data_IF_166631386523
#
_entry.id   IF_166631386523
#
_cell.length_a   1.000
_cell.length_b   1.000
_cell.length_c   1.000
_cell.angle_alpha   90.00
_cell.angle_beta   90.00
_cell.angle_gamma   90.00
#
_symmetry.space_group_name_H-M   'P 1'
#
loop_
_entity.id
_entity.type
_entity.pdbx_description
1 polymer ?
#
# COMPACT_ATOMS: atom_id res chain seq x y z
N UNK A 1 -21.07 11.23 19.72
CA UNK A 1 -20.41 11.10 18.57
C UNK A 1 -19.10 10.47 18.20
N UNK A 2 -19.02 9.28 17.72
CA UNK A 2 -17.59 8.71 17.08
C UNK A 2 -17.21 9.52 16.13
N UNK A 3 -15.49 10.21 17.04
CA UNK A 3 -14.70 10.98 16.15
C UNK A 3 -14.01 10.18 15.24
N UNK A 4 -14.87 10.70 13.69
CA UNK A 4 -14.11 10.17 13.00
C UNK A 4 -12.61 9.84 12.86
N UNK A 5 -11.76 9.21 12.47
CA UNK A 5 -10.40 8.52 12.48
C UNK A 5 -9.82 9.59 11.41
N UNK A 6 -8.70 10.44 11.41
CA UNK A 6 -8.24 11.60 10.80
C UNK A 6 -7.67 10.99 9.56
N UNK A 7 -7.03 9.32 9.72
CA UNK A 7 -6.13 8.39 8.83
C UNK A 7 -7.24 6.87 8.93
N UNK A 8 -7.31 6.56 7.39
CA UNK A 8 -7.39 4.76 7.29
C UNK A 8 -6.33 4.19 7.22
N UNK A 9 -5.85 2.95 6.85
CA UNK A 9 -5.24 1.73 6.61
C UNK A 9 -5.77 1.21 5.75
N UNK A 10 -5.10 1.15 4.15
CA UNK A 10 -5.96 0.22 3.24
C UNK A 10 -4.47 -1.03 2.61
N UNK A 11 -4.59 -1.95 2.37
CA UNK A 11 -3.75 -3.02 1.84
C UNK A 11 -4.34 -3.75 0.24
N UNK A 12 -3.86 -3.30 -0.58
CA UNK A 12 -4.00 -3.95 -1.80
C UNK A 12 -3.33 -5.14 -2.14
N UNK A 13 -4.12 -5.96 -2.13
CA UNK A 13 -3.92 -7.20 -2.44
C UNK A 13 -4.57 -7.95 -3.19
N UNK A 14 -4.61 -7.92 -4.41
CA UNK A 14 -5.16 -8.69 -5.72
C UNK A 14 -4.12 -8.03 -7.05
N UNK A 15 -4.56 -9.02 -8.07
CA UNK A 15 -4.04 -8.70 -9.12
C UNK A 15 -3.46 -9.97 -9.99
N UNK A 16 -3.58 -9.77 -10.77
CA UNK A 16 -3.00 -11.76 -11.76
C UNK A 16 -1.82 -12.11 -11.81
N UNK A 17 -1.80 -12.32 -10.09
CA UNK A 17 -0.39 -13.35 -10.05
C UNK A 17 0.17 -14.65 -10.70
N UNK A 18 -0.40 -14.41 -12.46
CA UNK A 18 0.13 -15.35 -13.20
C UNK A 18 1.69 -16.02 -13.07
N UNK A 19 2.20 -15.33 -12.67
CA UNK A 19 4.06 -15.08 -12.61
C UNK A 19 4.06 -16.09 -11.61
N UNK A 20 3.36 -16.07 -10.60
CA UNK A 20 3.48 -17.28 -9.28
C UNK A 20 2.84 -18.57 -9.08
N UNK A 21 1.88 -18.73 -9.64
CA UNK A 21 0.85 -19.68 -9.92
C UNK A 21 0.23 -19.85 -8.47
N UNK A 22 0.12 -19.11 -7.31
CA UNK A 22 -0.64 -18.48 -6.28
C UNK A 22 -0.85 -17.31 -6.28
N UNK A 23 -1.65 -16.76 -4.93
CA UNK A 23 -1.98 -15.56 -4.90
C UNK A 23 -1.05 -15.34 -3.45
N UNK A 24 -0.37 -14.12 -4.33
CA UNK A 24 1.14 -13.60 -3.51
C UNK A 24 0.73 -12.90 -2.00
N UNK A 25 -0.37 -12.62 -1.92
CA UNK A 25 -1.13 -12.20 -0.72
C UNK A 25 -0.88 -13.28 0.59
N UNK A 26 -0.85 -14.47 -0.05
CA UNK A 26 -1.20 -15.74 0.51
C UNK A 26 0.08 -16.74 0.77
N UNK A 27 1.23 -15.91 0.31
CA UNK A 27 2.88 -16.31 0.60
C UNK A 27 3.48 -16.08 1.96
N UNK A 28 3.72 -16.69 2.88
CA UNK A 28 4.40 -16.79 3.84
C UNK A 28 5.51 -15.88 4.53
N UNK A 29 5.69 -15.41 5.18
CA UNK A 29 7.02 -14.96 5.38
C UNK A 29 6.96 -14.63 7.12
N UNK A 30 8.27 -15.79 7.84
CA UNK A 30 8.29 -16.10 9.32
C UNK A 30 6.91 -16.50 9.72
N UNK A 31 6.04 -17.29 8.98
CA UNK A 31 4.65 -17.78 9.52
C UNK A 31 3.28 -16.61 9.19
N UNK A 32 3.92 -15.92 8.82
CA UNK A 32 2.78 -14.86 8.76
C UNK A 32 2.41 -14.55 7.26
N UNK A 33 1.22 -14.84 6.54
CA UNK A 33 0.79 -14.32 5.73
C UNK A 33 0.69 -12.68 5.08
N UNK A 34 1.46 -12.36 4.05
CA UNK A 34 2.29 -11.08 3.25
C UNK A 34 0.80 -10.11 3.39
N UNK A 35 -0.55 -10.59 3.64
CA UNK A 35 -1.43 -9.23 3.28
C UNK A 35 -2.00 -9.69 4.51
N UNK A 36 -1.42 -10.36 5.78
CA UNK A 36 -1.58 -9.94 6.89
C UNK A 36 -0.19 -9.37 7.81
N UNK A 37 0.66 -9.46 7.04
CA UNK A 37 1.82 -8.35 7.57
C UNK A 37 1.42 -7.19 7.39
N UNK A 38 1.44 -6.91 6.00
CA UNK A 38 0.71 -5.66 5.81
C UNK A 38 -0.34 -4.76 6.61
N UNK A 39 -1.53 -5.78 6.70
CA UNK A 39 -2.35 -5.37 7.12
C UNK A 39 -2.29 -4.92 8.85
N UNK A 40 -0.92 -5.71 9.17
CA UNK A 40 -0.51 -5.43 10.72
C UNK A 40 0.33 -3.97 11.16
N UNK A 41 1.16 -3.56 9.92
CA UNK A 41 2.04 -2.98 9.43
C UNK A 41 1.30 -1.77 9.39
N UNK A 42 0.43 -1.54 8.17
CA UNK A 42 -0.82 -0.08 8.55
C UNK A 42 -1.27 -0.13 9.29
N UNK A 43 -2.22 -1.25 10.24
CA UNK A 43 -2.92 -1.20 11.34
C UNK A 43 -1.88 -0.44 12.64
N UNK A 44 -0.96 -0.77 12.88
CA UNK A 44 0.57 0.06 13.44
C UNK A 44 0.80 1.47 13.30
N UNK A 45 0.14 1.87 12.05
CA UNK A 45 0.75 3.60 11.99
C UNK A 45 -0.36 4.10 12.07
N UNK A 46 -2.00 3.43 11.61
CA UNK A 46 -2.95 4.63 11.69
C UNK A 46 -3.65 4.28 12.79
N UNK A 47 -3.30 3.33 13.64
CA UNK A 47 -4.23 3.55 15.02
C UNK A 47 -5.62 2.34 14.87
N UNK A 48 -5.91 2.26 14.05
CA UNK A 48 -7.00 1.31 13.65
C UNK A 48 -6.97 0.38 12.42
N UNK A 49 -7.41 -1.06 12.51
CA UNK A 49 -7.74 -1.97 11.79
C UNK A 49 -7.50 -1.56 10.06
N UNK A 50 -6.86 -2.13 9.34
CA UNK A 50 -6.37 -1.87 8.18
C UNK A 50 -7.77 -2.21 7.36
N UNK A 51 -8.27 -1.94 6.12
CA UNK A 51 -9.18 -2.47 5.30
C UNK A 51 -8.17 -3.33 3.81
N UNK A 52 -8.40 -4.53 3.53
CA UNK A 52 -8.11 -5.27 2.19
C UNK A 52 -8.75 -4.75 1.05
N UNK A 53 -8.26 -4.06 0.16
CA UNK A 53 -8.67 -4.26 -1.52
C UNK A 53 -8.20 -5.22 -2.40
N UNK A 54 -9.17 -6.15 -2.09
CA UNK A 54 -9.05 -7.38 -2.78
C UNK A 54 -9.85 -8.52 -2.87
N UNK A 55 -9.87 -9.52 -3.77
CA UNK A 55 -10.79 -11.11 -3.09
C UNK A 55 -11.11 -11.32 -1.80
N UNK A 56 -12.23 -12.17 -2.11
CA UNK A 56 -12.99 -12.87 -0.65
C UNK A 56 -11.80 -14.50 0.13
N UNK A 57 -10.74 -14.11 -0.89
CA UNK A 57 -9.92 -15.37 -0.38
C UNK A 57 -8.72 -14.65 1.00
N UNK A 58 -8.87 -13.24 1.14
CA UNK A 58 -8.53 -12.78 2.64
C UNK A 58 -9.27 -12.71 4.22
N UNK A 59 -10.53 -13.26 3.71
CA UNK A 59 -11.94 -13.38 4.62
C UNK A 59 -11.52 -14.50 5.60
N UNK A 60 -10.65 -15.30 5.28
CA UNK A 60 -10.62 -16.46 6.38
C UNK A 60 -9.51 -16.16 7.03
N UNK A 61 -8.40 -14.97 6.99
CA UNK A 61 -7.69 -14.93 8.02
C UNK A 61 -8.07 -13.54 9.23
N UNK A 62 -9.53 -13.49 8.92
CA UNK A 62 -9.72 -12.66 9.73
C UNK A 62 -9.94 -11.13 9.07
N UNK A 63 -9.17 -10.62 8.65
CA UNK A 63 -9.53 -9.44 7.72
C UNK A 63 -10.47 -8.67 7.67
N UNK A 64 -10.51 -7.70 7.34
CA UNK A 64 -11.34 -6.96 6.67
C UNK A 64 -11.49 -6.93 5.21
N UNK A 65 -12.10 -6.97 4.61
CA UNK A 65 -12.25 -7.42 2.96
C UNK A 65 -13.09 -6.12 2.59
N UNK A 66 -12.94 -5.32 1.11
CA UNK A 66 -13.88 -4.59 0.54
C UNK A 66 -13.57 -5.33 -1.31
N UNK A 67 -14.54 -5.88 -2.12
CA UNK A 67 -14.01 -6.22 -3.06
C UNK A 67 -13.61 -4.89 -4.33
N UNK A 68 -12.56 -5.16 -5.21
CA UNK A 68 -12.04 -3.75 -6.19
C UNK A 68 -13.36 -3.25 -6.90
N UNK A 69 -14.17 -2.48 -7.33
CA UNK A 69 -15.05 -1.58 -7.72
C UNK A 69 -14.80 -2.07 -8.85
N UNK A 70 -13.35 -2.13 -9.74
CA UNK A 70 -13.07 -1.58 -11.17
C UNK A 70 -12.03 -2.66 -11.60
N UNK A 71 -12.33 -4.26 -11.51
CA UNK A 71 -11.58 -5.30 -12.01
C UNK A 71 -11.06 -4.96 -12.71
N UNK A 72 -9.54 -5.06 -12.97
CA UNK A 72 -9.06 -5.45 -14.17
C UNK A 72 -8.14 -4.04 -14.69
N UNK A 73 -8.96 -2.91 -14.05
CA UNK A 73 -7.72 -1.22 -14.06
C UNK A 73 -6.82 -1.44 -13.50
N UNK A 74 -6.13 -2.18 -12.71
CA UNK A 74 -4.78 -2.28 -11.59
C UNK A 74 -5.11 -1.42 -10.82
N UNK A 75 -3.50 -1.45 -10.39
CA UNK A 75 -3.42 -0.38 -8.95
C UNK A 75 -4.42 1.17 -8.78
N UNK A 76 -4.16 1.52 -10.28
CA UNK A 76 -5.10 2.97 -9.91
C UNK A 76 -6.87 2.44 -9.71
N UNK A 77 -7.27 1.36 -9.83
CA UNK A 77 -8.98 1.21 -9.87
C UNK A 77 -8.73 0.74 -8.08
N UNK A 78 -7.90 -0.08 -7.60
CA UNK A 78 -7.98 -0.36 -6.01
C UNK A 78 -7.49 0.72 -5.04
N UNK A 79 -6.85 2.07 -5.85
CA UNK A 79 -6.83 3.12 -5.04
C UNK A 79 -8.13 3.62 -4.94
N UNK A 80 -8.68 3.98 -6.49
CA UNK A 80 -9.96 4.96 -6.32
C UNK A 80 -10.80 3.86 -5.43
N UNK A 81 -11.27 2.37 -5.60
CA UNK A 81 -11.81 1.79 -4.59
C UNK A 81 -11.70 2.04 -3.20
N UNK A 82 -10.48 1.77 -2.61
CA UNK A 82 -10.18 2.31 -1.05
C UNK A 82 -10.67 3.42 -0.87
N UNK A 83 -10.25 4.67 -1.53
CA UNK A 83 -10.73 6.04 -1.27
C UNK A 83 -12.13 6.29 -1.49
N UNK A 84 -12.77 5.37 -2.08
CA UNK A 84 -14.29 5.38 -2.01
C UNK A 84 -14.98 4.57 -0.81
N UNK A 85 -14.31 4.00 -0.22
CA UNK A 85 -14.81 2.97 1.09
C UNK A 85 -13.96 3.46 1.83
N UNK A 86 -13.65 4.47 1.84
CA UNK A 86 -13.15 5.25 3.47
C UNK A 86 -13.90 6.61 3.59
N UNK A 87 -14.11 6.83 4.85
CA UNK A 87 -14.67 8.19 5.30
C UNK A 87 -13.75 9.31 6.22
N UNK A 88 -12.48 8.76 6.25
CA UNK A 88 -11.22 9.44 6.59
C UNK A 88 -10.50 10.11 5.70
N UNK A 89 -10.50 12.01 6.04
CA UNK A 89 -9.91 12.15 5.20
C UNK A 89 -8.71 11.87 4.06
N UNK A 90 -7.30 11.01 4.99
CA UNK A 90 -6.27 10.73 4.46
C UNK A 90 -6.57 8.93 4.27
N UNK A 91 -5.70 8.72 3.69
CA UNK A 91 -5.75 7.22 3.32
C UNK A 91 -4.30 6.48 3.10
N UNK A 92 -3.69 5.90 3.60
CA UNK A 92 -2.50 5.51 3.76
C UNK A 92 -2.74 4.03 3.17
N UNK A 93 -2.48 4.02 1.46
CA UNK A 93 -2.12 2.37 0.81
C UNK A 93 -1.14 2.28 0.55
N UNK A 94 -0.80 1.04 0.97
CA UNK A 94 0.13 -0.01 0.88
C UNK A 94 -0.19 -1.10 0.04
N UNK A 95 0.97 -1.76 -0.85
CA UNK A 95 0.59 -2.70 -2.06
C UNK A 95 1.19 -3.96 -0.38
N UNK A 96 0.63 -5.42 -0.75
CA UNK A 96 1.05 -6.60 0.46
C UNK A 96 2.38 -7.01 -0.47
N UNK A 97 2.77 -6.85 -1.36
CA UNK A 97 4.30 -7.39 -2.04
C UNK A 97 5.88 -6.57 -1.68
N UNK A 98 5.43 -5.54 -0.85
CA UNK A 98 6.47 -4.77 -0.43
C UNK A 98 6.86 -4.96 1.38
N UNK A 99 7.65 -6.44 1.26
CA UNK A 99 7.64 -6.91 2.75
C UNK A 99 8.80 -6.30 3.68
N UNK A 100 9.30 -5.28 3.05
CA UNK A 100 10.34 -4.36 4.06
C UNK A 100 9.94 -3.44 4.89
N UNK A 101 8.96 -3.11 4.19
CA UNK A 101 7.88 -1.58 4.52
C UNK A 101 8.71 -1.51 6.24
N UNK A 102 8.60 -0.51 7.16
CA UNK A 102 8.61 -0.67 8.35
C UNK A 102 7.40 0.53 9.16
N UNK A 103 6.96 -0.29 10.20
CA UNK A 103 5.80 1.01 10.93
C UNK A 103 6.92 2.26 10.52
N UNK A 104 8.14 2.79 11.38
CA UNK A 104 8.82 3.83 11.59
C UNK A 104 8.54 4.64 10.14
N UNK A 105 8.96 4.05 8.71
CA UNK A 105 8.69 4.50 7.57
C UNK A 105 7.03 5.32 7.82
N UNK A 106 6.13 3.91 8.05
CA UNK A 106 4.54 4.05 8.06
C UNK A 106 4.18 5.31 8.87
N UNK A 107 4.82 5.48 9.40
CA UNK A 107 4.28 6.80 10.74
C UNK A 107 5.39 7.88 10.03
N UNK A 108 5.85 8.02 9.75
CA UNK A 108 6.37 9.18 9.17
C UNK A 108 5.59 9.52 7.95
N UNK A 109 5.41 8.89 7.39
CA UNK A 109 4.63 9.18 5.90
C UNK A 109 2.82 9.55 6.08
N UNK A 110 2.36 9.26 7.40
CA UNK A 110 1.32 9.30 8.17
C UNK A 110 1.32 11.06 8.67
N UNK A 111 2.10 11.21 9.02
CA UNK A 111 2.59 12.74 10.16
C UNK A 111 2.74 13.53 8.75
N UNK A 112 3.64 13.39 7.73
CA UNK A 112 4.11 14.25 6.96
C UNK A 112 2.79 14.57 6.76
N UNK A 113 1.72 13.66 5.78
CA UNK A 113 0.07 13.99 4.95
C UNK A 113 -0.62 14.63 6.01
N UNK A 114 -0.49 14.47 7.27
CA UNK A 114 -1.28 15.41 8.28
C UNK A 114 -1.02 16.64 7.99
N UNK A 115 -0.10 17.19 8.09
CA UNK A 115 0.48 18.99 8.05
C UNK A 115 0.75 18.90 6.21
N UNK A 116 0.36 18.40 5.74
CA UNK A 116 0.61 18.55 3.67
C UNK A 116 -0.69 19.28 3.23
N UNK A 117 -0.45 20.37 2.83
CA UNK A 117 -1.65 21.01 2.28
C UNK A 117 -1.67 19.99 0.74
N UNK A 118 -1.26 19.30 0.30
CA UNK A 118 -1.18 18.14 -0.70
C UNK A 118 -2.32 17.36 -1.41
N UNK A 119 -2.99 16.69 -2.00
CA UNK A 119 -3.75 15.34 -1.98
C UNK A 119 -3.21 14.26 -1.94
N UNK A 120 -1.92 14.46 -2.48
CA UNK A 120 -1.54 13.11 -2.23
C UNK A 120 0.34 13.14 -1.80
N UNK A 121 1.08 12.30 -0.79
CA UNK A 121 2.26 12.44 -0.73
C UNK A 121 2.80 10.87 -1.09
N UNK A 122 3.86 11.47 -1.44
CA UNK A 122 4.23 9.82 -2.16
C UNK A 122 6.25 9.90 -2.23
N UNK A 123 6.64 8.86 -1.47
CA UNK A 123 8.03 8.56 -1.48
C UNK A 123 7.98 9.03 -2.90
N UNK A 124 9.69 9.80 -3.01
CA UNK A 124 10.27 9.22 -4.54
C UNK A 124 11.30 8.58 -4.32
N UNK A 125 11.98 7.49 -5.39
CA UNK A 125 12.78 6.36 -5.29
C UNK A 125 13.71 7.07 -6.99
N UNK A 126 14.72 6.54 -7.10
CA UNK A 126 15.40 6.46 -8.46
C UNK A 126 14.71 6.06 -9.88
N UNK A 127 13.92 4.83 -9.12
CA UNK A 127 12.57 4.83 -10.55
C UNK A 127 11.70 5.58 -10.75
N UNK A 128 11.32 6.10 -9.83
CA UNK A 128 10.07 7.44 -9.62
C UNK A 128 8.68 7.19 -8.49
N UNK A 129 8.32 7.91 -8.72
CA UNK A 129 6.70 7.54 -7.57
C UNK A 129 6.94 6.20 -7.03
N UNK A 130 6.90 5.92 -5.65
CA UNK A 130 6.16 4.85 -5.02
C UNK A 130 4.73 4.81 -4.53
N UNK A 131 3.73 4.91 -5.15
CA UNK A 131 2.48 4.98 -5.46
C UNK A 131 1.59 3.98 -4.66
N UNK A 132 2.44 2.87 -4.62
CA UNK A 132 1.93 1.70 -3.85
C UNK A 132 1.99 1.87 -2.64
N UNK A 133 2.84 2.22 -1.66
CA UNK A 133 3.01 2.99 -0.07
C UNK A 133 3.23 4.14 0.03
N UNK A 134 1.80 5.10 0.36
CA UNK A 134 1.81 6.24 0.03
C UNK A 134 0.10 7.05 0.89
N UNK A 135 0.58 8.07 0.82
CA UNK A 135 -1.15 8.75 1.39
C UNK A 135 -1.81 9.38 0.78
N UNK A 136 -3.11 9.20 0.38
CA UNK A 136 -3.79 9.70 -0.13
C UNK A 136 -5.21 10.51 0.13
N UNK A 137 -5.04 11.75 -0.05
CA UNK A 137 -6.76 12.36 0.73
C UNK A 137 -7.71 12.05 -0.04
N UNK A 138 -8.45 11.64 0.25
CA UNK A 138 -9.90 11.55 -0.31
C UNK A 138 -10.71 12.46 -1.36
N UNK A 139 -10.07 13.97 -1.29
CA UNK A 139 -10.38 14.63 -2.11
C UNK A 139 -10.16 14.82 -3.59
N UNK A 140 -8.86 13.58 -3.89
CA UNK A 140 -8.73 13.04 -5.10
C UNK A 140 -8.95 11.78 -5.78
N UNK A 141 -9.79 11.32 -5.26
CA UNK A 141 -10.90 10.45 -5.07
C UNK A 141 -11.61 10.45 -6.74
N UNK A 142 -12.18 11.60 -7.18
CA UNK A 142 -12.68 11.99 -8.42
C UNK A 142 -11.72 12.87 -9.39
N UNK A 143 -10.88 13.28 -8.95
CA UNK A 143 -9.61 13.01 -9.75
C UNK A 143 -9.33 11.99 -10.56
N UNK A 144 -9.13 11.09 -9.49
CA UNK A 144 -8.46 9.66 -10.04
C UNK A 144 -10.18 8.83 -10.74
N UNK A 145 -11.14 8.75 -10.42
CA UNK A 145 -11.99 8.37 -10.72
C UNK A 145 -12.04 9.11 -12.32
N UNK A 146 -12.38 9.99 -12.95
CA UNK A 146 -11.90 10.93 -14.03
C UNK A 146 -10.90 9.92 -14.39
N UNK A 147 -9.72 9.89 -14.34
CA UNK A 147 -8.65 9.63 -15.03
C UNK A 147 -9.12 8.04 -15.23
N UNK A 148 -9.53 7.62 -14.42
CA UNK A 148 -9.97 5.53 -14.77
C UNK A 148 -11.05 5.94 -15.87
N UNK A 149 -11.97 6.81 -16.26
CA UNK A 149 -13.13 6.88 -16.88
C UNK A 149 -12.60 7.31 -18.12
N UNK A 150 -11.07 7.81 -18.17
CA UNK A 150 -10.62 7.89 -19.40
C UNK A 150 -9.68 7.51 -20.29
N UNK A 151 -9.72 5.95 -19.76
CA UNK A 151 -9.09 4.82 -19.64
C UNK A 151 -7.84 4.74 -18.77
N UNK A 152 -7.59 5.43 -18.33
CA UNK A 152 -5.82 5.17 -17.55
C UNK A 152 -5.39 4.46 -16.94
N UNK A 153 -5.00 3.89 -16.48
CA UNK A 153 -4.65 2.58 -15.96
C UNK A 153 -2.98 3.04 -15.02
N UNK A 154 -2.02 3.82 -15.41
CA UNK A 154 -0.88 3.68 -14.59
C UNK A 154 -0.83 5.10 -13.55
N UNK A 155 -1.05 4.76 -12.41
CA UNK A 155 -1.06 5.18 -11.28
C UNK A 155 -0.57 6.71 -11.00
N UNK A 156 1.13 6.98 -12.19
CA UNK A 156 1.19 7.94 -11.68
C UNK A 156 0.75 9.14 -13.32
N UNK A 157 -0.27 8.72 -13.75
CA UNK A 157 -0.72 9.60 -14.90
C UNK A 157 -2.08 9.64 -14.40
N UNK A 158 -2.41 8.82 -13.83
CA UNK A 158 -4.22 8.77 -13.23
C UNK A 158 -3.87 10.13 -11.75
N UNK A 159 -2.91 10.46 -11.20
CA UNK A 159 -2.59 11.20 -10.54
C UNK A 159 -2.60 12.87 -11.44
N UNK A 160 -2.18 12.90 -12.36
CA UNK A 160 -2.69 14.25 -13.30
C UNK A 160 -3.74 14.71 -13.10
N UNK A 161 -3.56 16.36 -12.23
CA UNK A 161 -3.82 16.70 -11.57
C UNK A 161 -4.66 16.65 -10.42
N UNK A 162 -4.21 15.79 -9.43
CA UNK A 162 -3.90 15.56 -8.04
C UNK A 162 -2.71 16.56 -7.42
N UNK A 163 -3.17 17.24 -6.29
CA UNK A 163 -1.54 18.25 -5.89
C UNK A 163 -0.98 16.82 -5.21
N UNK A 164 0.28 16.79 -6.04
CA UNK A 164 1.33 15.53 -5.21
C UNK A 164 2.37 16.62 -4.03
N UNK A 165 2.49 16.15 -3.29
CA UNK A 165 4.05 16.08 -2.41
C UNK A 165 4.54 14.96 -2.64
N UNK A 166 5.68 15.29 -2.92
CA UNK A 166 7.05 14.02 -3.26
C UNK A 166 8.00 14.34 -1.50
N UNK A 167 7.95 12.85 -1.49
CA UNK A 167 8.86 12.81 -0.09
C UNK A 167 10.63 12.24 -1.02
N UNK A 168 11.54 13.60 -0.53
CA UNK A 168 13.12 12.82 -1.64
C UNK A 168 13.64 11.90 -0.60
N UNK A 169 14.33 11.36 -1.69
CA UNK A 169 15.29 10.46 -0.78
C UNK A 169 16.35 10.47 -0.39
N UNK A 170 16.41 12.07 0.21
CA UNK A 170 16.97 12.31 1.74
C UNK A 170 16.32 12.21 2.50
N UNK A 171 14.79 12.39 2.52
CA UNK A 171 14.38 12.26 3.68
C UNK A 171 13.71 10.80 4.27
N UNK A 172 13.78 9.93 3.15
CA UNK A 172 13.01 8.97 3.56
C UNK A 172 14.64 7.83 3.63
N UNK A 173 15.91 8.16 3.18
CA UNK A 173 17.10 7.19 3.47
C UNK A 173 17.40 6.61 4.74
N UNK A 174 17.24 7.76 6.11
CA UNK A 174 17.19 7.58 7.06
C UNK A 174 16.54 5.96 7.77
N UNK A 175 14.96 5.51 6.93
CA UNK A 175 14.31 4.82 7.44
C UNK A 175 14.75 3.40 6.62
N UNK A 176 15.62 3.47 5.97
CA UNK A 176 16.20 2.20 4.93
C UNK A 176 17.75 1.78 4.76
N UNK A 177 18.31 1.96 5.77
CA UNK A 177 19.76 1.39 5.83
C UNK A 177 19.74 0.27 4.81
N UNK A 178 19.08 -0.36 4.01
CA UNK A 178 19.41 -1.80 3.47
C UNK A 178 19.10 -1.37 2.09
N UNK A 179 18.51 -0.35 1.57
CA UNK A 179 18.25 -0.15 0.29
C UNK A 179 17.07 -0.53 -0.54
N UNK A 180 16.01 -1.32 0.80
CA UNK A 180 15.06 -2.64 0.20
C UNK A 180 13.77 -1.62 0.25
N UNK A 181 13.65 -0.41 1.30
CA UNK A 181 12.50 -0.26 1.62
C UNK A 181 11.43 -0.52 0.82
N UNK A 182 11.62 0.12 -0.63
CA UNK A 182 10.37 -0.37 -1.37
C UNK A 182 11.15 -1.38 -2.54
N UNK A 183 11.71 -2.23 -2.49
CA UNK A 183 11.80 -3.69 -2.90
C UNK A 183 10.33 -4.43 -3.03
N UNK A 184 10.12 -4.57 -4.64
CA UNK A 184 8.76 -5.57 -4.31
C UNK A 184 9.30 -7.00 -4.68
N UNK A 185 8.10 -7.92 -4.04
CA UNK A 185 8.45 -9.22 -4.55
C UNK A 185 7.71 -10.43 -5.61
N UNK A 186 7.93 -9.80 -7.14
CA UNK A 186 7.39 -9.80 -8.05
C UNK A 186 7.48 -11.63 -8.60
N UNK A 187 8.74 -12.11 -8.14
CA UNK A 187 9.67 -13.26 -8.55
C UNK A 187 9.79 -14.47 -7.59
N UNK A 188 9.92 -16.21 -7.80
CA UNK A 188 10.38 -16.73 -6.59
C UNK A 188 11.87 -15.90 -6.04
N UNK A 189 12.29 -15.83 -6.56
CA UNK A 189 13.81 -15.46 -6.41
C UNK A 189 13.90 -14.24 -5.04
N UNK A 190 12.86 -13.15 -5.56
CA UNK A 190 12.71 -11.71 -4.24
C UNK A 190 11.57 -12.51 -3.23
N UNK A 191 11.07 -13.68 -3.08
CA UNK A 191 10.34 -14.37 -2.31
C UNK A 191 11.69 -14.87 -1.72
N UNK A 192 12.29 -16.15 -2.00
CA UNK A 192 13.83 -16.39 -1.26
C UNK A 192 14.39 -15.85 -0.75
N UNK A 193 14.68 -14.53 -1.54
CA UNK A 193 15.74 -13.53 -0.42
C UNK A 193 15.16 -12.87 0.27
N UNK A 194 13.40 -12.76 0.65
CA UNK A 194 12.68 -12.05 1.23
C UNK A 194 12.68 -13.14 2.64
N UNK A 195 12.55 -13.84 1.90
CA UNK A 195 12.72 -15.19 3.80
C UNK A 195 14.22 -15.35 4.10
N UNK A 196 15.09 -14.99 3.67
CA UNK A 196 16.48 -15.33 3.93
C UNK A 196 16.77 -13.78 4.78
N UNK A 197 16.30 -12.96 4.60
CA UNK A 197 16.30 -11.77 5.56
C UNK A 197 15.55 -11.92 6.42
N UNK A 198 13.82 -11.60 6.12
CA UNK A 198 13.32 -12.00 7.36
C UNK A 198 12.89 -12.79 8.37
N UNK A 199 12.90 -14.02 7.68
CA UNK A 199 12.99 -15.10 8.91
C UNK A 199 14.25 -15.38 9.75
N UNK A 200 15.35 -15.14 9.44
CA UNK A 200 16.49 -15.25 9.94
C UNK A 200 17.15 -16.48 9.55
N UNK A 201 18.00 -16.66 10.53
CA UNK A 201 18.89 -18.18 10.34
C UNK A 201 17.92 -18.85 11.67
N UNK A 202 17.22 -20.07 10.99
CA UNK A 202 16.19 -21.21 11.74
C UNK A 202 16.98 -21.39 12.91
N UNK A 203 16.89 -20.74 14.26
CA UNK A 203 17.66 -21.60 15.26
C UNK A 203 16.63 -23.28 14.98
N UNK A 204 18.16 -24.34 14.50
CA UNK A 204 17.42 -25.32 14.68
C UNK A 204 17.41 -26.27 16.19
#
# INVERSE_FOLDING_TARGET
>A
METVSQVAGFVLAGGESSRMGRDKGLLELDGEALVVRAANLAASATGAPATIIGGTAYTPLGLRVVGDDLPGAGPLGAIATALRASVAPWNLIVACDLPYLTREWLQFLVERALVSNADAVLPMNERGAEPLCAMYNKRGEQVIRGALNRGTRKVTDGLAGVRVEYIEPAEWKAFDSEGVLFKNMNSPADYDEARVRLDGPRKR
#
